data_IF_696929539942
#
_entry.id   IF_696929539942
#
_cell.length_a   1.000
_cell.length_b   1.000
_cell.length_c   1.000
_cell.angle_alpha   90.00
_cell.angle_beta   90.00
_cell.angle_gamma   90.00
#
_symmetry.space_group_name_H-M   'P 1'
#
loop_
_entity.id
_entity.type
_entity.pdbx_description
1 polymer ?
#
# COMPACT_ATOMS: atom_id res chain seq x y z
N UNK A 1 4.95 18.11 1.60
CA UNK A 1 4.07 16.67 1.27
C UNK A 1 4.58 15.80 2.10
N UNK A 2 3.77 15.05 2.77
CA UNK A 2 4.33 14.00 3.77
C UNK A 2 4.87 12.29 3.38
N UNK A 3 5.92 12.66 3.79
CA UNK A 3 6.86 11.14 2.87
C UNK A 3 5.71 10.03 3.14
N UNK A 4 5.82 9.22 2.40
CA UNK A 4 5.06 7.98 2.17
C UNK A 4 5.66 7.20 2.33
N UNK A 5 6.04 6.62 3.17
CA UNK A 5 7.11 5.26 3.52
C UNK A 5 6.21 3.62 3.01
N UNK A 6 6.62 3.26 2.12
CA UNK A 6 6.12 2.15 1.85
C UNK A 6 7.01 0.95 2.57
N UNK A 7 6.48 -0.33 3.04
CA UNK A 7 7.35 -1.54 3.58
C UNK A 7 7.83 -2.43 2.22
N UNK A 8 8.81 -3.31 1.87
CA UNK A 8 9.15 -4.07 1.59
C UNK A 8 7.84 -4.01 0.53
N UNK A 9 6.79 -5.08 0.52
CA UNK A 9 6.04 -5.92 -0.04
C UNK A 9 5.14 -4.92 -0.96
N UNK A 10 5.09 -3.79 0.00
CA UNK A 10 4.17 -2.58 -0.75
C UNK A 10 5.20 -1.87 -1.70
N UNK A 11 6.48 -1.91 -1.54
CA UNK A 11 7.05 -1.26 -2.66
C UNK A 11 7.74 -1.97 -4.06
N UNK A 12 7.81 -3.22 -3.51
CA UNK A 12 8.13 -4.33 -4.29
C UNK A 12 7.02 -3.74 -5.77
N UNK A 13 5.36 -4.20 -4.49
CA UNK A 13 3.84 -4.04 -5.58
C UNK A 13 4.09 -2.72 -6.66
N UNK A 14 4.56 -1.88 -5.87
CA UNK A 14 4.34 -0.15 -6.23
C UNK A 14 5.77 -0.18 -7.65
N UNK A 15 6.67 -0.74 -7.19
CA UNK A 15 8.06 -0.56 -8.18
C UNK A 15 7.42 -1.02 -9.97
N UNK A 16 6.56 -2.31 -9.46
CA UNK A 16 6.57 -2.88 -10.64
C UNK A 16 5.21 -2.37 -11.46
N UNK A 17 4.11 -1.90 -10.52
CA UNK A 17 3.01 -1.25 -11.03
C UNK A 17 3.37 0.05 -11.59
N UNK A 18 4.50 1.19 -10.63
CA UNK A 18 4.58 2.39 -11.71
C UNK A 18 5.40 2.48 -12.88
N UNK A 19 6.46 0.66 -12.58
CA UNK A 19 7.23 0.76 -14.14
C UNK A 19 6.80 0.31 -15.81
N UNK A 20 5.31 -0.48 -14.91
CA UNK A 20 4.43 -0.82 -16.43
C UNK A 20 3.64 0.69 -16.51
N UNK A 21 3.34 1.50 -15.67
CA UNK A 21 2.52 2.56 -16.14
C UNK A 21 3.29 3.44 -16.46
N UNK A 22 4.51 3.96 -16.54
CA UNK A 22 5.75 4.46 -16.83
C UNK A 22 6.54 4.56 -18.42
N UNK A 23 6.31 2.83 -18.36
CA UNK A 23 7.41 2.59 -19.43
C UNK A 23 6.61 1.33 -20.62
N UNK A 24 5.66 1.17 -20.00
CA UNK A 24 4.68 -0.19 -20.63
C UNK A 24 5.34 -1.46 -20.27
N UNK A 25 4.58 -2.65 -21.11
CA UNK A 25 5.43 -3.82 -21.38
C UNK A 25 4.21 -4.86 -20.79
N UNK A 26 4.87 -6.24 -20.67
CA UNK A 26 4.02 -7.12 -20.59
C UNK A 26 3.46 -7.06 -19.23
N UNK A 27 1.65 -7.28 -19.35
CA UNK A 27 1.05 -6.69 -18.05
C UNK A 27 1.07 -8.28 -17.31
N UNK A 28 0.55 -9.22 -17.88
CA UNK A 28 0.56 -10.86 -17.24
C UNK A 28 2.01 -11.09 -16.94
N UNK A 29 3.08 -11.03 -17.25
CA UNK A 29 4.30 -11.39 -16.26
C UNK A 29 4.29 -10.58 -15.32
N UNK A 30 4.14 -9.06 -14.80
CA UNK A 30 4.08 -8.38 -13.66
C UNK A 30 3.11 -8.92 -13.38
N UNK A 31 1.81 -9.22 -13.15
CA UNK A 31 0.93 -10.03 -12.84
C UNK A 31 1.45 -11.51 -11.81
N UNK A 32 1.84 -12.29 -12.62
CA UNK A 32 2.39 -13.79 -12.45
C UNK A 32 3.99 -13.20 -11.60
N UNK A 33 4.66 -12.05 -11.84
CA UNK A 33 5.89 -11.98 -10.49
C UNK A 33 5.21 -11.11 -9.29
N UNK A 34 4.33 -10.87 -9.66
CA UNK A 34 3.64 -10.59 -8.27
C UNK A 34 2.77 -11.39 -7.45
N UNK A 35 1.98 -12.28 -7.65
CA UNK A 35 1.90 -13.22 -7.44
C UNK A 35 -0.02 -12.96 -7.87
N UNK A 36 -0.43 -12.09 -8.34
CA UNK A 36 -1.65 -11.88 -8.34
C UNK A 36 -2.31 -12.17 -9.44
N UNK A 37 -3.68 -11.94 -9.28
CA UNK A 37 -4.44 -12.23 -10.72
C UNK A 37 -4.90 -10.87 -11.17
N UNK A 38 -5.27 -10.73 -12.31
CA UNK A 38 -4.88 -10.03 -13.59
C UNK A 38 -6.15 -9.00 -12.99
N UNK A 39 -7.15 -9.31 -12.31
CA UNK A 39 -8.15 -8.36 -11.61
C UNK A 39 -7.19 -7.27 -10.77
N UNK A 40 -6.57 -7.40 -9.62
CA UNK A 40 -6.21 -7.30 -8.96
C UNK A 40 -4.28 -6.44 -9.37
N UNK A 41 -4.02 -6.65 -10.39
CA UNK A 41 -3.28 -5.82 -11.38
C UNK A 41 -3.46 -4.43 -11.67
N UNK A 42 -4.98 -5.03 -11.86
CA UNK A 42 -5.73 -3.50 -13.12
C UNK A 42 -6.42 -2.67 -11.74
N UNK A 43 -6.47 -2.74 -10.93
CA UNK A 43 -7.21 -2.26 -9.46
C UNK A 43 -5.83 -1.38 -9.12
N UNK A 44 -5.01 -2.10 -8.90
CA UNK A 44 -3.18 -1.66 -9.09
C UNK A 44 -3.17 -0.28 -9.78
N UNK A 45 -3.36 -0.42 -11.19
CA UNK A 45 -3.03 0.67 -12.30
C UNK A 45 -4.25 1.66 -12.40
N UNK A 46 -5.33 1.18 -11.56
CA UNK A 46 -6.53 2.29 -11.28
C UNK A 46 -6.35 3.41 -10.18
N UNK A 47 -5.91 2.36 -9.27
CA UNK A 47 -5.35 3.01 -8.13
C UNK A 47 -4.04 3.94 -7.95
N UNK A 48 -3.04 3.48 -8.60
CA UNK A 48 -1.91 3.96 -8.78
C UNK A 48 -2.33 5.78 -9.60
N UNK A 49 -2.73 5.25 -10.55
CA UNK A 49 -3.52 6.72 -11.25
C UNK A 49 -4.26 7.49 -10.88
N UNK A 50 -5.18 7.51 -9.98
CA UNK A 50 -5.48 7.92 -8.64
C UNK A 50 -4.68 8.54 -7.41
N UNK A 51 -4.18 7.86 -6.80
CA UNK A 51 -3.98 7.94 -5.36
C UNK A 51 -2.46 8.04 -5.32
N UNK A 52 -1.67 7.98 -6.64
CA UNK A 52 -0.25 7.37 -6.59
C UNK A 52 0.29 6.41 -5.98
N UNK A 53 1.32 6.61 -5.04
CA UNK A 53 2.20 6.36 -4.46
C UNK A 53 1.43 6.06 -3.01
N UNK A 54 0.06 6.47 -2.71
CA UNK A 54 -0.40 6.30 -1.18
C UNK A 54 -1.32 5.79 -1.40
N UNK A 55 -1.77 5.06 -2.30
CA UNK A 55 -2.62 3.66 -2.89
C UNK A 55 -2.00 2.21 -2.55
N UNK A 56 -0.58 1.95 -2.12
CA UNK A 56 0.12 0.84 -1.97
C UNK A 56 0.51 1.13 -0.33
N UNK A 57 -0.30 1.98 0.42
CA UNK A 57 -0.41 1.86 1.52
C UNK A 57 -0.97 0.99 2.29
N UNK A 58 -0.75 0.37 2.93
CA UNK A 58 -1.85 -0.97 4.21
C UNK A 58 -2.78 -0.06 4.53
N UNK A 59 -4.08 -0.21 4.48
CA UNK A 59 -5.13 0.19 5.15
C UNK A 59 -4.91 0.12 7.00
N UNK A 60 -4.75 -0.88 7.14
CA UNK A 60 -4.33 -1.21 8.66
C UNK A 60 -3.27 -0.68 9.28
N UNK A 61 -2.66 0.38 8.62
CA UNK A 61 -0.95 0.42 8.90
C UNK A 61 -1.55 1.62 10.57
N UNK A 62 -2.17 2.53 10.22
CA UNK A 62 -2.52 3.46 11.31
C UNK A 62 -4.02 3.53 11.67
N UNK A 63 -4.68 2.20 11.62
CA UNK A 63 -6.22 2.07 12.01
C UNK A 63 -5.60 1.48 13.51
N UNK A 64 -6.22 2.60 14.69
CA UNK A 64 -6.00 2.21 15.93
C UNK A 64 -7.54 1.38 15.88
N UNK A 65 -7.60 -0.48 16.78
CA UNK A 65 -8.82 -0.76 16.68
C UNK A 65 -9.87 -0.26 17.37
N UNK A 66 -11.33 -0.41 17.68
CA UNK A 66 -11.57 0.54 18.23
C UNK A 66 -12.16 0.23 19.49
N UNK A 67 -11.58 -0.96 20.33
CA UNK A 67 -11.27 -1.56 21.54
C UNK A 67 -10.05 -1.11 22.01
N UNK A 68 -9.21 -0.18 21.43
CA UNK A 68 -7.98 0.75 21.71
C UNK A 68 -8.11 1.62 23.23
N UNK A 69 -7.66 1.73 24.09
CA UNK A 69 -7.59 2.01 25.45
C UNK A 69 -7.10 3.54 25.12
N UNK A 70 -7.77 4.30 25.78
CA UNK A 70 -7.40 6.17 25.68
C UNK A 70 -5.70 6.45 25.87
N UNK A 71 -5.18 7.12 25.29
CA UNK A 71 -3.46 7.36 25.62
C UNK A 71 -3.51 7.99 26.75
N UNK A 72 -4.61 8.61 27.19
CA UNK A 72 -4.63 9.39 28.90
C UNK A 72 -4.70 8.15 29.71
N UNK A 73 -5.65 7.24 29.41
CA UNK A 73 -5.83 6.30 30.34
C UNK A 73 -4.52 5.42 30.55
N UNK A 74 -3.58 5.12 29.60
CA UNK A 74 -2.57 4.14 29.58
C UNK A 74 -1.62 4.94 30.26
N UNK A 75 -1.53 6.26 30.00
CA UNK A 75 -0.60 7.08 30.93
C UNK A 75 -0.63 7.00 32.28
N UNK A 76 -1.40 6.95 32.91
CA UNK A 76 -1.77 7.27 34.85
C UNK A 76 -1.47 5.43 34.91
N UNK A 77 -1.03 4.77 34.07
CA UNK A 77 -0.81 3.31 34.71
C UNK A 77 0.71 3.12 34.69
N UNK A 78 1.16 3.87 34.04
CA UNK A 78 2.76 3.75 34.04
C UNK A 78 3.25 4.50 35.03
N UNK A 79 2.64 6.11 35.37
CA UNK A 79 3.04 6.57 36.55
C UNK A 79 2.54 5.45 37.89
#
# INVERSE_FOLDING_TARGET
MRKIELRMNEMFAYEKIKRYVDQGGNFKRICLELGISVRTGRRMVAGYKKDGKAYFVHGNRDRKPPTRIDDKTRQKVIE
#
